data_IF_638344339112
#
_entry.id   IF_638344339112
#
_cell.length_a   1.000
_cell.length_b   1.000
_cell.length_c   1.000
_cell.angle_alpha   90.00
_cell.angle_beta   90.00
_cell.angle_gamma   90.00
#
_symmetry.space_group_name_H-M   'P 1'
#
loop_
_entity.id
_entity.type
_entity.pdbx_description
1 polymer ?
#
# COMPACT_ATOMS: atom_id res chain seq x y z
N UNK A 1 -29.32 15.36 55.16
CA UNK A 1 -29.50 14.19 56.30
C UNK A 1 -28.47 13.34 55.94
N UNK A 2 -27.55 13.30 56.85
CA UNK A 2 -26.72 11.67 57.19
C UNK A 2 -26.22 10.82 56.15
N UNK A 3 -25.09 10.44 55.74
CA UNK A 3 -24.17 9.65 56.96
C UNK A 3 -23.83 8.10 56.43
N UNK A 4 -23.12 7.70 55.73
CA UNK A 4 -21.60 7.37 56.66
C UNK A 4 -20.54 6.31 55.69
N UNK A 5 -19.65 6.28 56.07
CA UNK A 5 -18.32 6.06 56.13
C UNK A 5 -17.86 4.10 55.64
N UNK A 6 -17.27 3.51 54.77
CA UNK A 6 -16.59 2.89 55.04
C UNK A 6 -14.92 3.09 54.07
N UNK A 7 -13.37 3.24 54.03
CA UNK A 7 -12.14 2.87 54.77
C UNK A 7 -11.95 1.79 54.38
N UNK A 8 -10.67 1.29 53.60
CA UNK A 8 -9.96 1.03 53.29
C UNK A 8 -9.43 -1.13 53.78
N UNK A 9 -8.25 -1.28 53.19
CA UNK A 9 -6.76 -0.79 53.51
C UNK A 9 -5.46 -2.01 52.21
N UNK A 10 -4.56 -1.43 52.35
CA UNK A 10 -3.86 -1.98 51.39
C UNK A 10 -2.55 -1.40 50.29
N UNK A 11 -1.48 -0.41 50.99
CA UNK A 11 -0.41 -0.73 51.98
C UNK A 11 0.56 -1.08 50.63
N UNK A 12 2.08 -0.53 50.53
CA UNK A 12 3.29 -1.44 50.76
C UNK A 12 4.00 0.25 51.11
N UNK A 13 4.87 0.31 51.54
CA UNK A 13 5.69 1.66 51.82
C UNK A 13 7.08 1.11 51.53
N UNK A 14 8.04 2.19 50.89
CA UNK A 14 9.73 1.96 51.64
C UNK A 14 9.74 2.88 51.60
N UNK A 15 10.67 3.12 53.22
CA UNK A 15 10.78 4.17 53.69
C UNK A 15 12.51 4.30 53.89
N UNK A 16 13.60 5.46 53.76
CA UNK A 16 14.64 5.83 54.23
C UNK A 16 14.49 7.56 54.14
N UNK A 17 14.36 8.36 54.95
CA UNK A 17 14.73 8.96 57.02
C UNK A 17 15.86 9.27 56.57
N UNK A 18 16.25 10.63 56.47
CA UNK A 18 17.23 11.51 56.68
C UNK A 18 16.88 12.47 57.37
N UNK A 19 16.76 12.72 59.00
CA UNK A 19 16.53 13.94 59.49
C UNK A 19 17.59 15.16 59.28
N UNK A 20 17.29 16.52 59.13
CA UNK A 20 17.92 17.26 59.72
C UNK A 20 17.04 17.69 60.99
N UNK A 21 18.21 18.23 62.02
CA UNK A 21 18.14 18.76 63.52
C UNK A 21 17.14 19.94 63.07
N UNK A 22 16.61 20.49 64.19
CA UNK A 22 15.82 21.53 64.65
C UNK A 22 17.00 22.56 64.86
N UNK A 23 17.01 23.47 64.01
CA UNK A 23 17.38 25.32 64.41
C UNK A 23 16.14 26.24 64.42
N UNK A 24 15.71 26.83 65.35
CA UNK A 24 14.60 27.58 65.55
C UNK A 24 15.21 29.05 65.25
N UNK A 25 14.94 29.62 63.72
CA UNK A 25 15.51 30.87 62.99
C UNK A 25 14.16 31.72 62.71
N UNK A 26 13.86 32.50 63.79
CA UNK A 26 12.69 33.35 63.50
C UNK A 26 11.92 33.27 62.29
N UNK A 27 10.60 32.99 62.58
CA UNK A 27 9.03 33.37 61.62
C UNK A 27 9.70 34.93 61.59
N UNK A 28 9.78 35.43 60.47
CA UNK A 28 9.62 36.57 59.84
C UNK A 28 8.42 35.70 59.27
N UNK A 29 6.99 36.44 59.74
CA UNK A 29 6.21 36.16 58.48
C UNK A 29 6.01 37.12 57.62
N UNK A 30 6.87 36.48 56.06
CA UNK A 30 6.87 37.25 54.83
C UNK A 30 5.72 36.58 54.82
N UNK A 31 3.97 37.12 54.93
CA UNK A 31 2.84 36.98 54.21
C UNK A 31 2.91 37.40 53.04
N UNK A 32 3.66 37.65 52.47
CA UNK A 32 4.18 38.67 51.32
C UNK A 32 4.38 38.00 50.09
N UNK A 33 4.76 36.64 50.16
CA UNK A 33 4.91 35.41 49.08
C UNK A 33 3.86 35.14 48.32
N UNK A 34 2.63 35.30 48.84
CA UNK A 34 1.94 34.55 47.88
C UNK A 34 0.14 35.93 47.49
N UNK A 35 0.71 36.92 47.70
CA UNK A 35 -0.04 38.00 47.27
C UNK A 35 -0.15 37.94 45.70
N UNK A 36 -0.79 37.26 44.81
CA UNK A 36 -0.46 37.63 43.41
C UNK A 36 -1.26 38.81 43.46
N UNK A 37 -0.67 39.92 42.83
CA UNK A 37 -1.01 41.13 42.24
C UNK A 37 -2.50 41.01 41.73
N UNK A 38 -3.34 41.82 42.16
CA UNK A 38 -4.89 41.94 41.60
C UNK A 38 -4.72 42.40 40.15
N UNK A 39 -4.57 41.12 39.30
CA UNK A 39 -4.21 41.37 37.57
C UNK A 39 -5.52 42.07 37.07
N UNK A 40 -5.00 43.00 36.26
CA UNK A 40 -6.32 44.16 35.64
C UNK A 40 -6.98 43.34 34.83
N UNK A 41 -7.75 43.81 34.82
CA UNK A 41 -9.07 42.90 33.96
C UNK A 41 -8.66 42.81 32.01
N UNK A 42 -7.71 43.55 32.11
CA UNK A 42 -6.99 44.04 30.61
C UNK A 42 -6.10 42.69 30.67
N UNK A 43 -5.26 42.39 31.37
CA UNK A 43 -4.26 41.64 31.58
C UNK A 43 -5.12 39.69 31.63
N UNK A 44 -5.66 39.77 32.20
CA UNK A 44 -6.68 38.48 32.30
C UNK A 44 -7.50 38.84 30.90
N UNK A 45 -8.06 39.10 30.27
CA UNK A 45 -8.58 38.99 28.61
C UNK A 45 -7.31 38.73 27.77
N UNK A 46 -6.08 39.33 28.12
CA UNK A 46 -5.23 39.00 27.21
C UNK A 46 -4.42 37.51 27.06
N UNK A 47 -4.26 37.36 28.60
CA UNK A 47 -4.00 36.14 29.19
C UNK A 47 -5.13 34.83 28.64
N UNK A 48 -6.26 35.37 28.58
CA UNK A 48 -7.55 34.15 27.62
C UNK A 48 -6.85 33.88 26.43
N UNK A 49 -7.30 35.35 26.00
CA UNK A 49 -6.82 35.76 24.05
C UNK A 49 -5.84 34.92 24.30
N UNK A 50 -4.16 34.54 24.68
CA UNK A 50 -3.16 34.09 24.40
C UNK A 50 -3.32 32.54 24.56
N UNK A 51 -4.30 32.08 25.30
CA UNK A 51 -4.27 30.66 25.87
C UNK A 51 -5.07 29.88 25.04
N UNK A 52 -6.86 30.90 24.00
CA UNK A 52 -7.21 30.48 22.98
C UNK A 52 -6.55 30.22 22.20
N UNK A 53 -5.52 31.47 21.73
CA UNK A 53 -4.40 31.08 20.19
C UNK A 53 -4.04 29.78 20.31
N UNK A 54 -3.28 29.98 21.60
CA UNK A 54 -2.36 28.27 22.29
C UNK A 54 -3.38 27.01 21.70
N UNK A 55 -4.55 27.22 21.79
CA UNK A 55 -5.59 26.09 21.71
C UNK A 55 -5.61 25.74 20.20
N UNK A 56 -6.12 26.85 19.81
CA UNK A 56 -6.42 26.77 18.33
C UNK A 56 -5.12 26.65 17.45
N UNK A 57 -3.97 26.72 17.50
CA UNK A 57 -2.72 26.46 17.34
C UNK A 57 -2.15 25.23 17.85
N UNK A 58 -2.77 24.81 18.22
CA UNK A 58 -2.83 23.07 18.80
C UNK A 58 -3.58 22.54 17.76
N UNK A 59 -4.72 22.62 18.02
CA UNK A 59 -6.30 21.93 16.72
C UNK A 59 -5.58 22.03 15.77
N UNK A 60 -4.77 22.82 14.90
CA UNK A 60 -4.43 23.34 14.06
C UNK A 60 -3.33 22.49 13.59
N UNK A 61 -2.39 22.19 14.74
CA UNK A 61 -1.12 20.97 14.37
C UNK A 61 -1.77 19.89 14.24
N UNK A 62 -2.50 19.49 14.92
CA UNK A 62 -2.93 18.32 15.48
C UNK A 62 -4.16 17.77 14.30
N UNK A 63 -4.63 19.26 13.27
CA UNK A 63 -5.31 18.47 12.30
C UNK A 63 -4.14 18.44 10.91
N UNK A 64 -3.24 19.44 10.94
CA UNK A 64 -2.33 19.30 9.93
C UNK A 64 -1.04 18.02 9.98
N UNK A 65 -0.95 17.51 11.72
CA UNK A 65 -0.52 15.76 11.18
C UNK A 65 -1.03 14.93 11.39
N UNK A 66 -2.76 15.32 11.37
CA UNK A 66 -3.54 14.05 10.87
C UNK A 66 -4.24 13.90 9.46
N UNK A 67 -3.50 15.33 8.63
CA UNK A 67 -4.44 15.26 7.34
C UNK A 67 -3.52 14.54 6.16
N UNK A 68 -3.42 13.87 5.24
CA UNK A 68 -2.82 13.70 4.44
C UNK A 68 -2.24 13.80 3.27
N UNK A 69 -1.93 13.81 2.67
CA UNK A 69 -1.65 14.96 1.05
C UNK A 69 -3.21 14.64 0.34
N UNK A 70 -3.05 16.24 0.08
CA UNK A 70 -4.29 16.54 -0.78
C UNK A 70 -4.48 16.00 -2.26
N UNK A 71 -2.89 15.82 -2.24
CA UNK A 71 -2.70 14.91 -4.38
C UNK A 71 -2.94 13.56 -4.34
N UNK A 72 -2.25 12.81 -3.52
CA UNK A 72 -1.91 11.60 -3.71
C UNK A 72 -3.21 11.13 -2.43
N UNK A 73 -2.96 11.56 -1.51
CA UNK A 73 -4.39 10.79 -0.41
C UNK A 73 -3.69 10.04 0.77
N UNK A 74 -4.15 9.31 1.14
CA UNK A 74 -3.17 7.75 1.98
C UNK A 74 -3.66 6.90 1.31
N UNK A 75 -2.93 6.07 1.73
CA UNK A 75 -2.64 4.23 1.15
C UNK A 75 -4.45 3.68 1.29
N UNK A 76 -4.73 2.92 0.37
CA UNK A 76 -5.98 2.23 0.68
C UNK A 76 -5.27 0.85 0.25
N UNK A 77 -6.12 -0.06 -0.02
CA UNK A 77 -6.31 -1.41 -0.19
C UNK A 77 -5.93 -1.47 -2.26
N UNK A 78 -7.21 -0.32 -2.68
CA UNK A 78 -6.92 -0.16 -4.14
C UNK A 78 -5.72 0.40 -4.66
N UNK A 79 -5.02 1.47 -4.05
CA UNK A 79 -3.54 1.88 -4.08
C UNK A 79 -2.49 1.10 -4.12
N UNK A 80 -2.47 0.24 -2.79
CA UNK A 80 -1.87 -0.37 -3.00
C UNK A 80 -1.60 -1.82 -3.85
N UNK A 81 -2.57 -2.20 -4.40
CA UNK A 81 -2.91 -3.31 -5.23
C UNK A 81 -2.65 -2.55 -6.70
N UNK A 82 -2.00 -1.49 -6.86
CA UNK A 82 -1.56 -1.14 -8.25
C UNK A 82 0.24 -1.04 -8.79
N UNK A 83 0.18 -1.67 -9.33
CA UNK A 83 1.06 -2.29 -10.15
C UNK A 83 2.70 -0.95 -10.23
N UNK A 84 3.48 -0.73 -9.45
CA UNK A 84 5.00 -0.48 -9.45
C UNK A 84 5.89 -0.61 -9.69
N UNK A 85 6.53 -0.09 -10.64
CA UNK A 85 7.70 -0.44 -11.19
C UNK A 85 8.66 -1.55 -10.74
N UNK A 86 9.30 -0.71 -9.22
CA UNK A 86 10.02 -1.11 -8.46
C UNK A 86 9.93 -2.60 -7.85
N UNK A 87 8.21 -3.10 -7.57
CA UNK A 87 7.38 -4.23 -7.31
C UNK A 87 7.78 -5.47 -8.84
N UNK A 88 7.22 -4.84 -9.83
CA UNK A 88 7.55 -5.91 -10.90
C UNK A 88 8.71 -6.02 -11.56
N UNK A 89 9.25 -5.30 -11.24
CA UNK A 89 10.76 -5.99 -12.02
C UNK A 89 11.75 -6.30 -10.82
N UNK A 90 11.37 -6.55 -9.75
CA UNK A 90 12.35 -7.39 -9.09
C UNK A 90 11.59 -8.74 -8.74
N UNK A 91 12.04 -9.28 -9.42
CA UNK A 91 12.63 -10.78 -9.81
C UNK A 91 13.37 -11.38 -9.12
N UNK A 92 13.58 -11.96 -7.72
CA UNK A 92 14.54 -12.91 -7.25
C UNK A 92 15.55 -12.76 -8.62
N UNK A 93 16.65 -12.03 -8.99
CA UNK A 93 17.80 -12.96 -9.61
C UNK A 93 18.27 -14.38 -9.60
N UNK A 94 18.10 -14.97 -8.41
CA UNK A 94 18.33 -16.17 -7.97
C UNK A 94 17.26 -17.64 -8.87
N UNK A 95 16.17 -17.08 -9.86
CA UNK A 95 14.93 -17.75 -10.28
C UNK A 95 16.18 -18.05 -11.37
N UNK A 96 16.89 -17.58 -12.34
CA UNK A 96 17.32 -17.62 -13.40
C UNK A 96 18.44 -18.70 -13.40
N UNK A 97 17.57 -19.85 -13.87
CA UNK A 97 18.89 -20.81 -13.89
C UNK A 97 19.13 -21.01 -15.59
N UNK A 98 20.66 -20.94 -15.51
CA UNK A 98 21.15 -20.96 -17.21
C UNK A 98 20.61 -21.90 -17.83
N UNK A 99 19.77 -21.61 -19.35
CA UNK A 99 19.65 -23.26 -20.52
C UNK A 99 20.89 -23.37 -20.55
N UNK A 100 20.66 -25.06 -19.94
CA UNK A 100 22.00 -25.62 -20.17
C UNK A 100 21.65 -26.05 -21.72
N UNK A 101 22.79 -25.61 -22.87
CA UNK A 101 22.54 -26.00 -24.13
C UNK A 101 22.66 -27.88 -23.97
N UNK A 102 21.45 -28.51 -24.36
CA UNK A 102 21.36 -29.67 -24.45
C UNK A 102 22.24 -30.24 -25.58
N UNK A 103 23.72 -30.17 -25.39
CA UNK A 103 24.42 -30.96 -25.98
C UNK A 103 25.85 -31.08 -25.61
N UNK A 104 25.79 -31.83 -23.66
CA UNK A 104 26.41 -32.29 -23.19
C UNK A 104 26.32 -34.15 -22.52
N UNK A 105 26.43 -34.79 -23.24
CA UNK A 105 26.72 -35.93 -22.95
C UNK A 105 26.47 -36.77 -21.44
N UNK A 106 25.70 -37.71 -21.42
CA UNK A 106 26.12 -38.85 -20.23
C UNK A 106 27.17 -38.98 -20.19
N UNK A 107 27.34 -39.41 -18.98
CA UNK A 107 29.00 -39.71 -18.53
C UNK A 107 29.14 -40.20 -17.26
N UNK A 108 29.54 -41.47 -16.27
CA UNK A 108 28.25 -41.63 -14.57
C UNK A 108 29.31 -41.36 -13.98
N UNK A 109 28.39 -41.35 -12.84
CA UNK A 109 29.08 -41.44 -11.30
C UNK A 109 30.07 -42.09 -10.92
N UNK A 110 30.93 -42.66 -10.63
CA UNK A 110 32.05 -43.24 -9.66
C UNK A 110 32.91 -42.56 -8.63
N UNK A 111 33.23 -42.89 -7.42
CA UNK A 111 34.94 -42.50 -6.32
C UNK A 111 35.61 -41.55 -6.57
N UNK A 112 34.85 -40.84 -5.17
CA UNK A 112 36.10 -41.15 -4.18
C UNK A 112 37.69 -39.47 -3.80
N UNK A 113 37.55 -39.02 -2.52
CA UNK A 113 38.30 -38.51 -2.15
C UNK A 113 38.93 -37.02 -2.49
N UNK A 114 39.16 -35.97 -1.89
CA UNK A 114 39.57 -35.63 -0.55
C UNK A 114 39.00 -34.27 0.34
N UNK A 115 38.78 -34.51 1.36
CA UNK A 115 39.09 -33.30 2.35
C UNK A 115 39.36 -31.68 1.59
N UNK A 116 38.72 -31.51 2.74
CA UNK A 116 39.47 -29.97 3.52
C UNK A 116 38.28 -29.06 4.20
N UNK A 117 38.30 -29.26 5.61
CA UNK A 117 37.77 -28.38 6.16
C UNK A 117 37.34 -26.83 6.02
N UNK A 118 36.15 -25.83 6.14
CA UNK A 118 35.41 -24.89 7.11
C UNK A 118 34.25 -24.98 7.68
N UNK A 119 34.35 -24.91 8.90
CA UNK A 119 32.93 -24.59 9.95
C UNK A 119 32.84 -23.13 9.36
N UNK A 120 30.70 -23.29 9.77
CA UNK A 120 30.01 -22.75 9.63
C UNK A 120 28.94 -22.88 10.40
N UNK A 121 28.66 -22.43 11.56
CA UNK A 121 27.34 -23.10 12.44
C UNK A 121 25.99 -22.50 12.00
N UNK A 122 24.90 -23.00 11.67
CA UNK A 122 23.50 -22.33 11.98
C UNK A 122 23.01 -22.65 12.98
N UNK A 123 22.30 -21.62 13.32
CA UNK A 123 21.21 -21.36 14.44
C UNK A 123 19.81 -22.24 13.66
N UNK A 124 19.19 -23.00 14.49
CA UNK A 124 18.02 -23.07 14.46
C UNK A 124 16.87 -22.21 15.44
N UNK A 125 15.49 -21.48 14.98
CA UNK A 125 14.48 -21.19 15.78
C UNK A 125 13.28 -21.52 14.74
N UNK A 126 12.81 -22.69 14.68
CA UNK A 126 11.29 -23.00 15.88
C UNK A 126 10.31 -21.75 15.78
N UNK A 127 9.25 -22.56 14.78
CA UNK A 127 7.75 -22.08 14.48
C UNK A 127 7.19 -21.90 15.93
N UNK A 128 5.91 -21.22 15.52
CA UNK A 128 4.79 -21.60 16.52
C UNK A 128 3.73 -21.62 15.65
N UNK A 129 2.63 -22.44 16.22
CA UNK A 129 1.15 -22.66 15.87
C UNK A 129 0.68 -21.75 16.99
N UNK A 130 -0.63 -21.09 16.41
CA UNK A 130 -1.70 -20.40 17.58
C UNK A 130 -3.07 -20.58 17.07
N UNK A 131 -3.62 -21.21 17.70
CA UNK A 131 -5.05 -21.24 16.97
C UNK A 131 -6.17 -20.57 18.19
N UNK A 132 -7.43 -19.97 17.33
CA UNK A 132 -8.28 -19.43 17.96
C UNK A 132 -9.35 -18.82 16.98
N UNK A 133 -10.65 -19.50 16.82
CA UNK A 133 -11.95 -19.82 17.51
C UNK A 133 -12.37 -19.04 18.55
N UNK A 134 -13.08 -17.85 18.22
CA UNK A 134 -14.09 -16.89 18.71
C UNK A 134 -14.38 -16.04 17.57
N UNK A 135 -15.84 -15.85 16.62
CA UNK A 135 -17.11 -15.86 17.33
C UNK A 135 -17.88 -14.32 16.59
N UNK A 136 -18.83 -14.77 16.22
CA UNK A 136 -19.38 -13.55 15.24
C UNK A 136 -19.85 -12.37 15.30
N UNK A 137 -19.61 -11.33 14.38
CA UNK A 137 -20.27 -10.43 14.41
C UNK A 137 -20.82 -10.04 12.95
N UNK A 138 -21.80 -9.80 12.76
CA UNK A 138 -22.51 -9.25 11.27
C UNK A 138 -21.67 -7.98 10.86
N UNK A 139 -20.84 -7.98 10.37
CA UNK A 139 -20.41 -6.60 9.78
C UNK A 139 -20.74 -7.05 7.99
N UNK A 140 -21.78 -5.89 7.17
CA UNK A 140 -21.65 -6.08 6.20
C UNK A 140 -19.88 -5.42 5.75
N UNK A 141 -19.04 -6.87 5.38
CA UNK A 141 -18.27 -6.31 5.10
C UNK A 141 -18.46 -6.08 3.26
N UNK A 142 -17.64 -4.42 3.11
CA UNK A 142 -17.90 -4.09 1.88
C UNK A 142 -17.37 -5.23 0.67
N UNK A 143 -17.94 -5.57 -0.59
CA UNK A 143 -17.30 -6.34 -1.33
C UNK A 143 -15.42 -6.52 -1.37
N UNK A 144 -15.32 -7.33 -0.96
CA UNK A 144 -13.32 -7.53 -0.84
C UNK A 144 -13.11 -7.98 -2.39
N UNK A 145 -13.40 -6.79 -3.32
CA UNK A 145 -12.57 -7.48 -5.03
C UNK A 145 -11.90 -8.06 -4.55
N UNK A 146 -12.37 -9.84 -5.02
CA UNK A 146 -11.02 -10.30 -4.97
C UNK A 146 -10.09 -9.91 -5.62
N UNK A 147 -9.06 -9.82 -5.26
CA UNK A 147 -7.44 -9.21 -6.00
C UNK A 147 -7.20 -10.66 -6.81
N UNK A 148 -7.56 -11.01 -7.72
CA UNK A 148 -7.29 -12.14 -8.60
C UNK A 148 -5.48 -11.98 -8.88
N UNK A 149 -4.75 -12.38 -8.07
CA UNK A 149 -3.55 -12.00 -8.64
C UNK A 149 -3.13 -11.76 -10.22
N UNK A 150 -2.87 -10.26 -10.42
CA UNK A 150 -2.78 -10.75 -11.91
C UNK A 150 -2.29 -11.76 -13.01
N UNK A 151 -3.03 -11.59 -14.18
CA UNK A 151 -2.42 -12.52 -15.23
C UNK A 151 -0.89 -11.37 -15.73
N UNK A 152 0.35 -12.08 -15.00
CA UNK A 152 1.31 -11.33 -15.20
C UNK A 152 2.04 -11.50 -16.76
N UNK A 153 0.79 -10.76 -17.28
CA UNK A 153 1.30 -11.21 -18.73
C UNK A 153 0.80 -9.92 -19.43
N UNK A 154 1.21 -9.34 -20.94
CA UNK A 154 0.97 -8.26 -21.44
C UNK A 154 0.13 -8.34 -22.10
N UNK A 155 -0.58 -7.11 -23.12
CA UNK A 155 -2.14 -7.47 -23.87
C UNK A 155 -3.41 -8.27 -23.43
N UNK A 156 -3.41 -7.38 -22.17
CA UNK A 156 -4.78 -8.05 -21.48
C UNK A 156 -5.23 -9.71 -21.48
N UNK A 157 -3.60 -10.81 -21.39
CA UNK A 157 -3.87 -12.43 -21.96
C UNK A 157 -4.69 -12.83 -20.26
N UNK A 158 -5.60 -13.45 -20.35
CA UNK A 158 -6.19 -13.78 -18.95
C UNK A 158 -5.80 -15.30 -18.68
N UNK A 159 -5.76 -15.72 -17.51
CA UNK A 159 -5.20 -17.26 -17.16
C UNK A 159 -5.81 -17.99 -17.87
N UNK A 160 -7.12 -18.14 -18.02
CA UNK A 160 -7.53 -19.00 -18.97
C UNK A 160 -6.73 -19.27 -19.94
N UNK A 161 -6.74 -18.25 -20.86
CA UNK A 161 -6.16 -18.09 -22.66
C UNK A 161 -4.34 -17.78 -22.37
N UNK A 162 -3.75 -17.90 -20.70
CA UNK A 162 -2.55 -17.83 -20.75
C UNK A 162 -2.16 -20.24 -20.91
N UNK A 163 -2.88 -20.30 -20.09
CA UNK A 163 -2.78 -21.81 -19.62
C UNK A 163 -3.26 -22.11 -21.31
N UNK A 164 -4.32 -22.19 -21.73
CA UNK A 164 -4.71 -22.47 -22.92
C UNK A 164 -3.52 -22.57 -24.51
N UNK A 165 -2.54 -20.89 -23.95
CA UNK A 165 -1.21 -20.83 -25.43
C UNK A 165 -0.29 -21.86 -25.05
N UNK A 166 0.11 -21.57 -23.55
CA UNK A 166 1.09 -22.21 -23.13
C UNK A 166 1.61 -23.61 -23.01
N UNK A 167 -0.02 -24.03 -22.06
CA UNK A 167 0.11 -25.64 -21.92
C UNK A 167 -0.38 -26.45 -22.70
N UNK A 168 -1.06 -26.18 -23.66
CA UNK A 168 -1.86 -27.10 -24.86
C UNK A 168 -1.58 -26.63 -26.11
N UNK A 169 -1.58 -25.67 -26.17
CA UNK A 169 -1.21 -25.47 -27.76
C UNK A 169 -0.05 -26.52 -28.33
N UNK A 170 1.24 -26.24 -27.60
CA UNK A 170 2.29 -27.30 -27.80
C UNK A 170 2.28 -28.29 -28.43
N UNK A 171 1.32 -29.29 -27.36
CA UNK A 171 0.94 -30.60 -27.36
C UNK A 171 -0.02 -30.59 -28.66
N UNK A 172 -1.16 -29.85 -28.88
CA UNK A 172 -2.11 -29.78 -29.97
C UNK A 172 -0.99 -29.87 -31.53
N UNK A 173 0.23 -28.89 -31.60
CA UNK A 173 0.82 -28.63 -32.32
C UNK A 173 1.49 -30.23 -32.77
N UNK A 174 2.51 -30.68 -31.82
CA UNK A 174 2.93 -31.84 -32.30
C UNK A 174 1.62 -32.96 -32.60
N UNK A 175 0.41 -33.13 -31.75
CA UNK A 175 -0.14 -34.35 -32.41
C UNK A 175 -0.57 -34.00 -33.87
N UNK A 176 -0.82 -32.11 -34.68
CA UNK A 176 -1.04 -31.90 -35.56
C UNK A 176 -0.20 -32.18 -36.67
N UNK A 177 1.35 -32.15 -36.35
CA UNK A 177 2.41 -32.38 -37.04
C UNK A 177 2.27 -33.47 -37.51
N UNK A 178 2.41 -34.66 -36.54
CA UNK A 178 2.47 -36.00 -36.37
C UNK A 178 1.30 -36.62 -37.54
N UNK A 179 0.11 -36.31 -37.98
CA UNK A 179 -1.17 -36.20 -38.73
C UNK A 179 -0.40 -35.88 -40.25
N UNK A 180 0.05 -34.70 -40.47
CA UNK A 180 0.83 -34.20 -41.45
C UNK A 180 1.69 -35.19 -42.13
N UNK A 181 2.74 -35.25 -41.26
CA UNK A 181 3.49 -36.08 -41.38
C UNK A 181 4.19 -37.21 -40.48
N UNK A 182 4.09 -38.49 -41.48
CA UNK A 182 4.06 -39.76 -40.55
C UNK A 182 5.81 -40.16 -40.23
N UNK A 183 7.18 -39.13 -40.32
CA UNK A 183 8.35 -39.87 -40.45
C UNK A 183 8.65 -38.63 -38.86
N UNK A 184 7.59 -37.78 -37.84
CA UNK A 184 7.90 -37.30 -37.02
C UNK A 184 7.38 -38.22 -35.66
N UNK A 185 9.44 -38.01 -35.12
CA UNK A 185 9.12 -38.47 -33.19
C UNK A 185 8.53 -37.22 -32.39
N UNK A 186 7.69 -37.91 -31.80
CA UNK A 186 6.83 -36.84 -31.06
C UNK A 186 8.18 -36.20 -30.01
N UNK A 187 9.40 -37.42 -29.06
CA UNK A 187 9.93 -37.29 -27.82
C UNK A 187 10.84 -35.97 -28.73
N UNK A 188 11.23 -35.81 -30.22
CA UNK A 188 11.99 -34.87 -29.89
C UNK A 188 11.42 -33.52 -30.45
N UNK A 189 10.43 -33.64 -30.84
CA UNK A 189 9.25 -32.24 -31.45
C UNK A 189 8.63 -31.22 -30.22
N UNK A 190 8.31 -32.25 -29.38
CA UNK A 190 7.59 -31.46 -27.97
C UNK A 190 8.60 -31.00 -27.08
N UNK A 191 9.37 -31.03 -27.13
CA UNK A 191 10.78 -30.07 -25.65
C UNK A 191 11.02 -28.87 -26.67
N UNK A 192 10.96 -28.97 -27.95
CA UNK A 192 11.19 -27.62 -29.28
C UNK A 192 9.92 -27.12 -28.86
N UNK A 193 8.79 -27.47 -29.12
CA UNK A 193 7.04 -26.60 -29.10
C UNK A 193 7.28 -25.81 -27.73
N UNK A 194 7.42 -26.25 -27.13
CA UNK A 194 7.62 -26.11 -25.03
C UNK A 194 8.61 -24.88 -24.87
N UNK A 195 9.80 -25.10 -25.44
CA UNK A 195 10.86 -23.83 -25.52
C UNK A 195 10.33 -22.67 -26.50
N UNK A 196 9.82 -22.86 -27.39
CA UNK A 196 9.00 -21.86 -28.40
C UNK A 196 7.75 -21.36 -27.79
N UNK A 197 6.99 -21.97 -27.02
CA UNK A 197 6.09 -21.63 -25.79
C UNK A 197 6.51 -20.54 -25.00
N UNK A 198 7.39 -21.03 -24.18
CA UNK A 198 8.50 -20.52 -23.12
C UNK A 198 8.92 -19.57 -23.32
N UNK A 199 9.33 -19.09 -24.63
CA UNK A 199 10.16 -18.25 -25.12
C UNK A 199 8.95 -16.46 -25.60
N UNK A 200 8.04 -16.87 -25.86
CA UNK A 200 6.63 -16.29 -26.37
C UNK A 200 6.11 -15.82 -24.74
N UNK A 201 6.00 -16.84 -23.86
CA UNK A 201 5.49 -16.78 -22.43
C UNK A 201 6.40 -15.77 -21.74
N UNK A 202 8.46 -15.37 -21.78
CA UNK A 202 8.66 -14.78 -21.67
C UNK A 202 8.52 -12.97 -22.07
N UNK A 203 8.52 -13.17 -23.58
CA UNK A 203 7.94 -11.98 -24.50
C UNK A 203 6.86 -11.13 -23.68
N UNK A 204 6.07 -11.83 -23.55
CA UNK A 204 4.53 -11.23 -23.03
C UNK A 204 4.67 -11.25 -21.63
N UNK A 205 5.90 -11.67 -21.31
CA UNK A 205 5.83 -11.31 -19.52
C UNK A 205 5.47 -9.66 -19.05
N UNK A 206 4.57 -9.03 -18.40
CA UNK A 206 4.43 -7.91 -17.92
C UNK A 206 5.82 -7.23 -17.32
N UNK A 207 7.05 -8.43 -16.71
CA UNK A 207 8.08 -7.80 -16.23
C UNK A 207 8.70 -7.42 -17.49
N UNK A 208 8.49 -7.29 -18.37
CA UNK A 208 9.56 -7.09 -19.63
C UNK A 208 8.70 -5.84 -20.54
N UNK A 209 7.35 -5.56 -19.62
CA UNK A 209 6.56 -4.25 -20.60
C UNK A 209 7.06 -2.80 -20.79
N UNK A 210 6.60 -2.26 -21.09
CA UNK A 210 7.10 -0.82 -20.94
C UNK A 210 6.27 -0.30 -19.69
N UNK A 211 6.41 1.13 -19.33
CA UNK A 211 6.18 1.89 -18.26
C UNK A 211 4.95 1.86 -18.60
N UNK A 212 4.16 2.46 -20.34
CA UNK A 212 3.20 2.54 -20.57
C UNK A 212 2.28 1.29 -20.54
N UNK A 213 2.08 -0.04 -20.87
CA UNK A 213 1.78 -1.26 -20.72
C UNK A 213 1.30 -1.51 -19.16
N UNK A 214 2.49 -0.96 -18.17
CA UNK A 214 2.38 -0.64 -16.62
C UNK A 214 0.96 0.20 -16.38
N UNK A 215 0.69 1.38 -16.57
CA UNK A 215 0.27 2.30 -16.52
C UNK A 215 -1.92 1.33 -17.35
N UNK A 216 -1.27 0.99 -18.51
CA UNK A 216 -2.74 0.00 -18.87
C UNK A 216 -3.17 -0.85 -18.10
N UNK A 217 -2.53 -1.83 -17.54
CA UNK A 217 -2.44 -2.79 -16.41
C UNK A 217 -3.47 -2.11 -15.37
N UNK A 218 -2.85 -0.48 -14.91
CA UNK A 218 -3.31 -0.54 -13.53
C UNK A 218 -4.76 0.10 -13.75
N UNK A 219 -4.93 1.02 -15.07
CA UNK A 219 -6.18 1.55 -15.51
C UNK A 219 -7.25 0.42 -15.89
N UNK A 220 -7.02 -0.65 -16.12
CA UNK A 220 -7.73 -1.43 -15.96
C UNK A 220 -8.16 -2.46 -14.98
N UNK A 221 -7.03 -2.19 -13.79
CA UNK A 221 -7.53 -3.05 -12.81
C UNK A 221 -8.61 -1.55 -11.54
N UNK A 222 -7.83 -0.16 -11.93
CA UNK A 222 -8.64 0.74 -11.93
C UNK A 222 -10.44 0.64 -12.30
N UNK A 223 -10.60 0.24 -13.40
CA UNK A 223 -12.02 0.18 -13.88
C UNK A 223 -12.75 -1.09 -13.50
N UNK A 224 -12.06 -1.98 -13.33
CA UNK A 224 -12.86 -3.39 -12.78
C UNK A 224 -13.08 -3.28 -10.81
N UNK A 225 -12.42 -2.19 -10.45
CA UNK A 225 -12.22 -2.08 -8.93
C UNK A 225 -13.59 -1.06 -9.02
N UNK A 226 -13.94 -0.06 -9.42
CA UNK A 226 -14.66 0.98 -9.81
C UNK A 226 -16.15 0.93 -10.64
N UNK A 227 -15.77 0.00 -11.41
CA UNK A 227 -17.06 0.00 -12.45
C UNK A 227 -18.48 -0.70 -11.50
N UNK A 228 -19.84 0.25 -12.21
CA UNK A 228 -20.97 -0.59 -11.53
C UNK A 228 -21.53 -1.48 -12.21
N UNK A 229 -21.50 -1.78 -13.62
CA UNK A 229 -21.81 -3.03 -14.31
C UNK A 229 -20.57 -3.30 -15.35
N UNK A 230 -20.82 -4.03 -16.10
CA UNK A 230 -19.84 -5.06 -16.91
C UNK A 230 -19.95 -4.06 -17.85
N UNK A 231 -18.40 -3.61 -18.39
CA UNK A 231 -18.24 -2.93 -19.36
C UNK A 231 -18.38 -1.08 -19.21
N UNK A 232 -18.22 -0.62 -18.08
CA UNK A 232 -18.55 0.55 -17.27
C UNK A 232 -17.45 1.26 -17.62
N UNK A 233 -17.04 2.20 -18.52
CA UNK A 233 -15.82 3.02 -18.68
C UNK A 233 -16.18 4.73 -18.36
N UNK A 234 -17.71 5.12 -17.96
CA UNK A 234 -18.35 6.32 -18.02
C UNK A 234 -18.61 6.91 -16.85
N UNK A 235 -18.62 6.24 -15.59
CA UNK A 235 -19.15 6.19 -14.69
C UNK A 235 -18.39 7.02 -13.78
N UNK A 236 -18.48 8.59 -13.37
CA UNK A 236 -17.48 9.35 -12.40
C UNK A 236 -16.52 9.19 -11.34
N UNK A 237 -17.01 7.61 -10.99
CA UNK A 237 -16.27 6.75 -10.32
C UNK A 237 -14.87 6.12 -10.79
N UNK A 238 -14.98 5.60 -11.96
CA UNK A 238 -14.23 4.64 -13.00
C UNK A 238 -13.37 5.92 -13.65
N UNK A 239 -14.02 7.32 -13.95
CA UNK A 239 -13.50 7.97 -14.18
C UNK A 239 -12.03 8.73 -12.87
N UNK A 240 -12.84 9.04 -11.91
CA UNK A 240 -11.80 9.29 -10.96
C UNK A 240 -10.56 8.39 -10.45
N UNK A 241 -11.01 7.16 -10.88
CA UNK A 241 -9.84 5.99 -9.99
C UNK A 241 -9.12 5.99 -11.19
N UNK A 242 -9.39 5.94 -12.96
CA UNK A 242 -8.20 6.26 -13.55
C UNK A 242 -7.47 7.64 -13.97
N UNK A 243 -8.14 8.46 -12.98
CA UNK A 243 -7.51 9.79 -12.95
C UNK A 243 -6.20 9.67 -12.22
N UNK A 244 -6.69 8.99 -10.53
CA UNK A 244 -6.04 8.87 -9.33
C UNK A 244 -4.30 7.82 -10.02
N UNK A 245 -4.54 6.89 -10.91
CA UNK A 245 -3.55 5.89 -11.54
C UNK A 245 -2.74 6.93 -12.20
N UNK A 246 -2.85 7.78 -13.26
CA UNK A 246 -2.10 8.86 -14.04
C UNK A 246 -1.20 10.19 -12.90
N UNK A 247 -2.50 10.21 -11.82
CA UNK A 247 -1.71 11.25 -11.48
C UNK A 247 -0.68 10.65 -10.72
N UNK A 248 -0.55 9.32 -9.97
CA UNK A 248 0.46 8.33 -8.85
C UNK A 248 1.46 8.55 -10.08
N UNK A 249 1.34 8.19 -11.28
CA UNK A 249 2.60 8.20 -12.37
C UNK A 249 3.13 8.98 -12.78
N UNK A 250 2.36 10.04 -12.92
CA UNK A 250 2.92 11.59 -12.53
C UNK A 250 3.71 11.86 -11.95
N UNK A 251 2.81 12.17 -10.84
CA UNK A 251 3.71 12.53 -9.67
C UNK A 251 5.18 12.05 -9.38
N UNK A 252 5.19 10.22 -9.58
CA UNK A 252 6.59 9.62 -9.13
C UNK A 252 7.61 10.05 -10.35
N UNK A 253 7.04 10.24 -11.43
CA UNK A 253 8.12 10.88 -12.94
C UNK A 253 8.39 12.39 -12.67
N UNK A 254 7.77 13.08 -11.77
CA UNK A 254 7.91 14.77 -11.24
C UNK A 254 8.77 14.30 -10.16
N UNK A 255 8.56 14.14 -9.21
CA UNK A 255 9.52 13.50 -8.04
C UNK A 255 11.07 13.27 -8.59
N UNK A 256 11.31 12.44 -9.43
CA UNK A 256 12.69 12.72 -10.17
C UNK A 256 13.05 13.30 -11.27
N UNK A 257 12.27 13.75 -11.93
CA UNK A 257 12.23 15.25 -13.25
C UNK A 257 11.85 16.12 -12.35
N UNK A 258 12.16 17.13 -11.44
CA UNK A 258 12.17 18.21 -11.03
C UNK A 258 11.58 19.40 -11.86
N UNK A 259 12.81 19.56 -13.03
CA UNK A 259 12.46 21.05 -13.78
C UNK A 259 11.61 20.41 -15.01
N UNK A 260 10.70 19.38 -15.29
CA UNK A 260 10.01 19.05 -16.40
C UNK A 260 8.65 19.78 -15.89
N UNK A 261 8.74 21.22 -16.12
CA UNK A 261 7.45 22.26 -16.01
C UNK A 261 6.29 21.97 -17.14
N UNK A 262 6.15 21.43 -18.13
CA UNK A 262 5.16 21.22 -18.74
C UNK A 262 4.61 19.59 -18.15
N UNK A 263 5.44 18.56 -17.64
CA UNK A 263 4.82 17.78 -16.69
C UNK A 263 3.84 17.94 -15.69
N UNK A 264 4.53 18.76 -14.50
CA UNK A 264 4.12 19.50 -13.80
C UNK A 264 2.47 20.47 -13.36
N UNK A 265 2.65 20.90 -14.77
CA UNK A 265 1.01 21.93 -15.55
C UNK A 265 0.03 20.35 -15.87
N UNK A 266 0.25 18.92 -16.46
CA UNK A 266 -0.58 18.47 -16.81
C UNK A 266 -0.92 17.53 -15.77
N UNK A 267 -0.37 17.08 -14.60
CA UNK A 267 -0.22 16.87 -13.16
C UNK A 267 -1.39 17.71 -12.28
N UNK A 268 -1.18 19.22 -12.64
CA UNK A 268 -2.60 19.90 -12.32
C UNK A 268 -3.43 20.16 -12.72
N UNK A 269 -4.00 19.99 -13.82
CA UNK A 269 -4.66 19.76 -14.68
C UNK A 269 -5.79 18.39 -14.12
N UNK A 270 -4.66 17.46 -14.39
CA UNK A 270 -5.63 16.17 -13.98
C UNK A 270 -5.95 16.17 -12.73
N UNK A 271 -5.93 16.73 -11.22
CA UNK A 271 -5.74 16.87 -9.86
C UNK A 271 -7.14 17.89 -10.02
N UNK A 272 -7.80 18.61 -10.86
CA UNK A 272 -8.38 19.67 -11.05
C UNK A 272 -10.23 18.89 -11.89
N UNK A 273 -9.04 18.42 -12.96
CA UNK A 273 -10.51 17.61 -13.44
C UNK A 273 -10.49 16.33 -12.81
N UNK A 274 -10.34 15.80 -11.42
CA UNK A 274 -10.77 14.84 -10.84
C UNK A 274 -11.51 15.30 -9.94
N UNK A 275 -11.04 16.35 -9.62
CA UNK A 275 -11.74 17.44 -8.19
C UNK A 275 -13.05 17.75 -9.13
N UNK A 276 -13.02 18.30 -10.18
CA UNK A 276 -14.68 18.53 -10.62
C UNK A 276 -15.41 17.14 -10.83
N UNK A 277 -15.12 16.37 -11.18
CA UNK A 277 -15.66 14.96 -11.60
C UNK A 277 -16.51 14.42 -9.91
N UNK A 278 -15.42 14.57 -9.22
CA UNK A 278 -15.76 14.01 -7.23
C UNK A 278 -16.73 14.84 -7.34
N UNK A 279 -16.88 16.59 -7.29
CA UNK A 279 -17.50 17.84 -6.46
C UNK A 279 -18.72 17.16 -7.25
N UNK A 280 -19.15 16.60 -9.16
CA UNK A 280 -20.07 16.10 -9.77
C UNK A 280 -20.74 15.48 -9.03
N UNK A 281 -20.21 14.46 -8.58
CA UNK A 281 -20.26 12.92 -7.80
C UNK A 281 -21.23 13.41 -6.84
N UNK A 282 -20.82 14.41 -5.77
CA UNK A 282 -20.87 14.66 -5.13
C UNK A 282 -22.53 15.13 -4.97
N UNK A 283 -22.47 15.79 -5.63
CA UNK A 283 -24.01 16.83 -5.68
C UNK A 283 -25.02 15.88 -6.73
N UNK A 284 -24.66 14.79 -7.18
CA UNK A 284 -25.45 13.80 -8.25
C UNK A 284 -25.98 12.60 -7.07
N UNK A 285 -24.72 12.40 -5.98
CA UNK A 285 -25.07 11.06 -5.24
C UNK A 285 -24.10 10.74 -4.06
N UNK A 286 -24.24 11.66 -2.88
CA UNK A 286 -23.69 11.63 -2.14
C UNK A 286 -22.80 10.45 -1.24
N UNK A 287 -23.97 9.17 -1.24
CA UNK A 287 -23.71 7.98 -0.59
C UNK A 287 -22.49 7.06 -1.79
N UNK A 288 -22.65 7.47 -2.70
CA UNK A 288 -21.77 6.99 -3.37
C UNK A 288 -20.07 7.49 -3.53
N UNK A 289 -20.39 9.05 -3.53
CA UNK A 289 -19.16 10.08 -3.30
C UNK A 289 -18.42 9.16 -1.94
N UNK A 290 -19.17 9.31 -1.06
CA UNK A 290 -18.31 8.55 0.13
C UNK A 290 -17.46 7.64 -0.11
N UNK A 291 -18.19 6.39 -0.37
CA UNK A 291 -17.78 5.13 -0.82
C UNK A 291 -16.45 5.35 -2.12
N UNK A 292 -16.75 6.20 -2.62
CA UNK A 292 -15.81 6.53 -3.90
C UNK A 292 -14.23 6.92 -3.19
N UNK A 293 -14.48 7.77 -2.31
CA UNK A 293 -13.62 8.68 -1.87
C UNK A 293 -13.14 7.90 -0.44
N UNK A 294 -13.51 6.88 0.05
CA UNK A 294 -12.91 5.94 1.06
C UNK A 294 -11.79 5.14 0.50
N UNK A 295 -12.40 4.76 -1.14
CA UNK A 295 -11.72 3.35 -1.74
C UNK A 295 -9.94 4.57 -2.61
N UNK A 296 -10.82 5.17 -3.02
CA UNK A 296 -9.49 5.93 -3.68
C UNK A 296 -7.84 6.65 -2.55
N UNK A 297 -8.77 6.99 -1.45
CA UNK A 297 -7.79 7.43 -0.22
C UNK A 297 -8.08 8.92 0.08
N UNK A 298 -8.60 9.41 -0.63
CA UNK A 298 -8.67 10.95 -0.70
C UNK A 298 -9.43 11.20 0.45
N UNK A 299 -9.50 12.70 0.67
CA UNK A 299 -10.15 13.87 1.90
C UNK A 299 -11.18 14.20 1.28
N UNK A 300 -12.34 14.43 2.13
CA UNK A 300 -12.93 15.66 1.47
C UNK A 300 -12.77 17.03 1.51
N UNK A 301 -12.05 17.18 2.37
CA UNK A 301 -11.44 18.68 1.96
C UNK A 301 -10.61 18.88 1.02
N UNK A 302 -9.41 17.76 0.35
CA UNK A 302 -9.15 17.51 -0.88
C UNK A 302 -10.16 17.77 -2.43
N UNK A 303 -11.00 17.87 -2.04
CA UNK A 303 -12.30 18.06 -2.97
C UNK A 303 -13.12 19.59 -2.79
N UNK A 304 -13.49 19.68 -1.79
CA UNK A 304 -13.84 20.88 -1.72
C UNK A 304 -13.36 22.19 -1.11
N UNK A 305 -12.31 21.62 -0.83
CA UNK A 305 -11.29 23.40 -1.01
C UNK A 305 -10.89 23.60 -2.29
N UNK A 306 -10.03 24.98 -2.48
CA UNK A 306 -9.26 25.37 -3.14
C UNK A 306 -7.44 24.97 -3.24
N UNK A 307 -7.83 24.05 -4.25
CA UNK A 307 -6.11 23.02 -4.46
C UNK A 307 -5.52 24.10 -5.07
N UNK A 308 -4.27 24.29 -3.92
CA UNK A 308 -2.99 25.24 -4.83
C UNK A 308 -1.85 24.21 -4.73
N UNK A 309 -1.30 23.60 -6.02
CA UNK A 309 -0.35 22.72 -6.19
C UNK A 309 0.47 23.56 -6.85
#
# INVERSE_FOLDING_TARGET
MFGLRSALPGARSIAVSSKPTTAASSFHTSASALARPRRSRKDIVIQVRKSNLQKQELKRLEVENSTPDYIIGKETEFTRSLLRPQSVFQAPLAAIKPVTDNNAAAAPATTASSSKSAFSFSPSSSSPLSSSIFGSSSSRTPLVVSTSEPSGYQHFLEDQEVDLLFNKVPEVQVQELMVRSTLVNEKNQLPIEKQKAELVRRITALENGNAKQLTLENVRRARLAFQRMEGDTGSPEVQAAVMTVRIQNLHNHIQNNKKDKHNYRRLRMLIHQRQTVLKYLKKAYPDRYHVCLDRLGLEPRAIEDEIVV
#
